data_IF_135657330416
#
_entry.id   IF_135657330416
#
_cell.length_a   1.000
_cell.length_b   1.000
_cell.length_c   1.000
_cell.angle_alpha   90.00
_cell.angle_beta   90.00
_cell.angle_gamma   90.00
#
_symmetry.space_group_name_H-M   'P 1'
#
loop_
_entity.id
_entity.type
_entity.pdbx_description
1 polymer ?
#
# COMPACT_ATOMS: atom_id res chain seq x y z
N UNK A 1 -17.85 -63.09 -6.62
CA UNK A 1 -19.11 -62.46 -6.81
C UNK A 1 -18.38 -60.96 -6.48
N UNK A 2 -18.45 -60.28 -7.20
CA UNK A 2 -18.21 -58.88 -7.64
C UNK A 2 -17.36 -57.64 -6.88
N UNK A 3 -16.63 -57.38 -7.43
CA UNK A 3 -15.59 -56.13 -7.25
C UNK A 3 -16.58 -54.97 -7.09
N UNK A 4 -16.24 -53.96 -6.53
CA UNK A 4 -16.31 -52.66 -6.38
C UNK A 4 -16.39 -51.99 -7.74
N UNK A 5 -17.69 -51.13 -7.16
CA UNK A 5 -18.39 -50.05 -8.93
C UNK A 5 -17.68 -49.34 -9.45
N UNK A 6 -17.56 -48.53 -10.23
CA UNK A 6 -17.81 -47.12 -10.77
C UNK A 6 -16.67 -46.28 -10.45
N UNK A 7 -15.53 -46.20 -11.50
CA UNK A 7 -15.09 -45.20 -12.10
C UNK A 7 -16.22 -44.09 -12.68
N UNK A 8 -17.07 -43.08 -11.72
CA UNK A 8 -17.32 -42.22 -12.18
C UNK A 8 -16.35 -40.79 -11.86
N UNK A 9 -16.00 -40.51 -13.33
CA UNK A 9 -15.40 -39.30 -13.91
C UNK A 9 -16.46 -38.46 -13.48
N UNK A 10 -16.21 -37.42 -12.52
CA UNK A 10 -16.65 -36.21 -12.34
C UNK A 10 -16.18 -35.26 -13.41
N UNK A 11 -17.19 -35.28 -14.51
CA UNK A 11 -16.98 -34.59 -15.43
C UNK A 11 -17.75 -32.94 -15.15
N UNK A 12 -16.86 -32.31 -14.60
CA UNK A 12 -16.89 -30.70 -14.35
C UNK A 12 -17.76 -29.81 -15.17
N UNK A 13 -18.76 -29.90 -15.53
CA UNK A 13 -19.66 -28.99 -15.73
C UNK A 13 -19.03 -27.78 -15.81
N UNK A 14 -18.06 -26.88 -17.02
CA UNK A 14 -17.62 -25.54 -16.63
C UNK A 14 -19.05 -24.53 -16.69
N UNK A 15 -19.18 -24.48 -15.89
CA UNK A 15 -20.40 -23.11 -15.41
C UNK A 15 -19.67 -22.02 -15.89
N UNK A 16 -20.09 -21.53 -16.92
CA UNK A 16 -19.39 -20.49 -17.14
C UNK A 16 -19.77 -19.51 -16.36
N UNK A 17 -19.13 -19.02 -14.92
CA UNK A 17 -19.04 -17.82 -14.64
C UNK A 17 -19.35 -16.81 -15.49
N UNK A 18 -20.22 -16.04 -14.88
CA UNK A 18 -20.60 -14.54 -15.28
C UNK A 18 -19.01 -13.67 -15.01
N UNK A 19 -18.64 -12.87 -15.86
CA UNK A 19 -17.25 -12.11 -15.63
C UNK A 19 -17.54 -11.40 -14.48
N UNK A 20 -18.74 -10.94 -13.57
CA UNK A 20 -18.23 -10.23 -12.32
C UNK A 20 -17.99 -11.22 -11.77
N UNK A 21 -18.39 -12.60 -11.51
CA UNK A 21 -17.81 -13.58 -10.41
C UNK A 21 -16.15 -14.03 -10.73
N UNK A 22 -16.09 -14.19 -12.19
CA UNK A 22 -14.58 -14.30 -12.16
C UNK A 22 -13.71 -12.97 -11.96
N UNK A 23 -14.50 -11.86 -11.66
CA UNK A 23 -13.25 -11.02 -11.74
C UNK A 23 -13.53 -10.26 -9.49
N UNK A 24 -14.48 -11.66 -9.22
CA UNK A 24 -14.25 -11.22 -7.90
C UNK A 24 -13.70 -12.40 -7.61
N UNK A 25 -13.74 -13.64 -7.94
CA UNK A 25 -12.63 -14.64 -7.50
C UNK A 25 -11.22 -13.93 -7.89
N UNK A 26 -11.10 -13.78 -9.12
CA UNK A 26 -9.42 -12.47 -9.51
C UNK A 26 -9.20 -11.94 -8.57
N UNK A 27 -9.99 -11.36 -8.06
CA UNK A 27 -9.39 -10.34 -6.44
C UNK A 27 -9.78 -11.03 -5.32
N UNK A 28 -10.74 -11.74 -5.37
CA UNK A 28 -9.93 -12.64 -3.80
C UNK A 28 -8.99 -13.28 -3.67
N UNK A 29 -8.58 -13.64 -4.84
CA UNK A 29 -7.28 -14.79 -4.66
C UNK A 29 -5.79 -13.66 -4.91
N UNK A 30 -5.85 -12.51 -5.50
CA UNK A 30 -5.43 -11.02 -5.34
C UNK A 30 -5.07 -10.83 -4.17
N UNK A 31 -5.84 -10.83 -3.15
CA UNK A 31 -6.21 -10.27 -1.92
C UNK A 31 -6.03 -11.01 -0.77
N UNK A 32 -6.45 -12.30 -1.10
CA UNK A 32 -6.07 -13.49 -0.57
C UNK A 32 -5.10 -14.50 -0.89
N UNK A 33 -4.02 -14.62 -0.88
CA UNK A 33 -3.05 -15.53 -1.89
C UNK A 33 -2.71 -16.59 -1.01
N UNK A 34 -3.35 -16.55 0.05
CA UNK A 34 -3.26 -17.74 0.72
C UNK A 34 -2.21 -17.41 1.85
N UNK A 35 -1.41 -18.47 2.49
CA UNK A 35 0.19 -18.22 3.31
C UNK A 35 1.13 -17.64 2.64
N UNK A 36 1.12 -17.26 1.81
CA UNK A 36 2.79 -16.89 0.93
C UNK A 36 2.64 -15.31 1.44
N UNK A 37 1.88 -14.92 1.81
CA UNK A 37 1.93 -13.47 1.87
C UNK A 37 1.65 -13.32 3.59
N UNK A 38 1.76 -14.40 4.13
CA UNK A 38 1.41 -13.88 5.80
C UNK A 38 3.04 -13.23 6.19
N UNK A 39 4.04 -13.82 5.34
CA UNK A 39 5.60 -12.87 6.14
C UNK A 39 5.83 -11.80 5.98
N UNK A 40 4.95 -10.96 4.86
CA UNK A 40 4.70 -9.71 4.48
C UNK A 40 3.87 -8.86 5.49
N UNK A 41 2.51 -9.40 5.70
CA UNK A 41 1.31 -9.01 6.68
C UNK A 41 2.18 -8.73 8.02
N UNK A 42 2.71 -10.14 8.51
CA UNK A 42 3.55 -10.23 10.10
C UNK A 42 4.27 -8.79 10.00
N UNK A 43 5.28 -8.82 8.98
CA UNK A 43 6.14 -7.63 8.97
C UNK A 43 5.73 -6.24 8.49
N UNK A 44 4.47 -6.56 7.95
CA UNK A 44 3.52 -4.69 8.12
C UNK A 44 3.25 -4.41 9.33
N UNK A 45 2.62 -5.41 9.67
CA UNK A 45 2.24 -5.36 11.58
C UNK A 45 2.98 -5.21 12.64
N UNK A 46 3.86 -5.80 12.27
CA UNK A 46 5.09 -5.51 13.27
C UNK A 46 5.53 -4.03 13.59
N UNK A 47 6.02 -3.64 11.85
CA UNK A 47 6.80 -2.00 11.29
C UNK A 47 5.33 -0.84 12.05
N UNK A 48 4.13 -1.18 11.59
CA UNK A 48 2.96 -0.38 11.90
C UNK A 48 2.62 -0.57 13.79
N UNK A 49 3.38 -1.34 14.34
CA UNK A 49 2.58 -1.78 15.90
C UNK A 49 3.92 -0.70 16.23
N UNK A 50 4.87 -0.87 16.28
CA UNK A 50 6.23 -0.10 16.54
C UNK A 50 5.89 1.27 16.60
N UNK A 51 5.77 1.94 14.97
CA UNK A 51 5.25 3.01 14.90
C UNK A 51 4.02 3.47 15.34
N UNK A 52 3.39 2.99 15.94
CA UNK A 52 1.80 3.40 16.52
C UNK A 52 2.46 3.93 18.51
N UNK A 53 3.68 3.25 18.70
CA UNK A 53 4.08 3.58 20.30
C UNK A 53 4.82 4.75 20.36
N UNK A 54 4.00 5.54 21.78
CA UNK A 54 3.98 6.92 22.34
C UNK A 54 5.39 7.70 22.15
N UNK A 55 6.26 6.59 22.21
CA UNK A 55 7.48 7.15 21.89
C UNK A 55 8.33 6.94 21.35
N UNK A 56 7.63 6.84 19.78
CA UNK A 56 7.87 6.48 18.55
C UNK A 56 7.06 7.30 17.58
N UNK A 57 6.33 7.83 18.09
CA UNK A 57 5.77 9.06 17.46
C UNK A 57 6.63 9.65 16.87
N UNK A 58 6.44 9.80 15.44
CA UNK A 58 7.52 10.85 14.74
C UNK A 58 6.98 12.58 14.80
N UNK A 59 8.17 13.42 14.75
CA UNK A 59 8.00 14.37 15.42
C UNK A 59 6.90 15.62 14.48
N UNK A 60 6.62 15.15 13.25
CA UNK A 60 6.63 15.55 11.92
C UNK A 60 4.61 15.72 12.34
N UNK A 61 4.11 14.22 13.08
CA UNK A 61 2.79 13.96 13.20
C UNK A 61 1.96 15.27 14.42
N UNK A 62 2.97 15.43 15.45
CA UNK A 62 2.69 16.30 16.80
C UNK A 62 2.50 17.78 16.16
N UNK A 63 1.34 17.93 16.41
CA UNK A 63 0.71 19.42 16.71
C UNK A 63 1.16 19.99 17.69
N UNK A 64 1.00 20.02 18.80
CA UNK A 64 1.35 20.25 19.96
C UNK A 64 1.37 18.97 20.99
N UNK A 65 2.51 19.40 21.99
CA UNK A 65 2.57 18.19 23.14
C UNK A 65 1.78 18.59 24.79
N UNK A 66 1.07 18.51 25.44
CA UNK A 66 0.88 18.74 26.86
C UNK A 66 1.48 17.44 27.62
N UNK A 67 1.14 17.86 28.95
CA UNK A 67 2.23 17.13 29.89
C UNK A 67 1.41 15.43 29.91
N UNK A 68 0.77 15.07 29.94
CA UNK A 68 0.19 13.05 29.42
C UNK A 68 -0.49 13.44 28.10
N UNK A 69 -0.50 14.28 26.96
CA UNK A 69 -1.52 14.02 26.19
C UNK A 69 -0.48 15.09 24.85
N UNK A 70 -0.95 14.30 23.59
CA UNK A 70 -0.42 14.78 22.24
C UNK A 70 -1.52 14.56 21.68
N UNK A 71 -1.43 16.18 20.90
CA UNK A 71 -2.46 16.09 19.76
C UNK A 71 -1.85 16.27 18.70
N UNK A 72 -2.07 15.28 17.05
CA UNK A 72 -1.41 14.93 16.45
C UNK A 72 -2.29 15.09 14.96
N UNK A 73 -1.59 15.22 13.76
CA UNK A 73 -2.30 15.30 12.17
C UNK A 73 -2.74 13.94 12.08
N UNK A 74 -3.45 13.60 12.22
CA UNK A 74 -4.51 12.24 12.52
C UNK A 74 -3.94 11.75 10.16
N UNK A 75 -4.21 12.85 9.76
CA UNK A 75 -3.35 12.59 8.28
C UNK A 75 -1.77 12.06 8.16
N UNK A 76 -1.23 12.91 8.77
CA UNK A 76 0.19 12.88 8.73
C UNK A 76 0.67 11.91 9.38
N UNK A 77 -0.66 10.96 10.51
CA UNK A 77 -0.15 10.32 11.67
C UNK A 77 0.52 8.62 10.27
N UNK A 78 -1.36 8.25 9.70
CA UNK A 78 -1.73 7.27 8.93
C UNK A 78 -0.44 7.28 7.89
N UNK A 79 0.18 8.65 7.57
CA UNK A 79 1.15 8.52 6.46
C UNK A 79 2.42 7.80 6.95
N UNK A 80 2.47 8.54 8.13
CA UNK A 80 3.77 7.45 8.90
C UNK A 80 3.36 5.99 9.17
N UNK A 81 2.12 5.85 9.44
CA UNK A 81 2.01 4.83 10.34
C UNK A 81 1.60 3.46 9.32
N UNK A 82 1.58 4.29 8.07
CA UNK A 82 0.96 3.02 6.73
C UNK A 82 1.75 2.85 5.58
N UNK A 83 2.44 3.59 4.97
CA UNK A 83 2.98 3.91 3.57
C UNK A 83 4.42 3.34 3.97
N UNK A 84 5.11 4.28 5.06
CA UNK A 84 6.58 4.28 5.55
C UNK A 84 6.61 2.20 6.09
N UNK A 85 6.39 1.52 6.81
CA UNK A 85 6.00 0.30 7.09
C UNK A 85 5.57 -0.31 5.83
N UNK A 86 4.59 -0.34 5.03
CA UNK A 86 4.17 -1.06 4.02
C UNK A 86 5.48 -0.96 2.67
N UNK A 87 5.92 0.47 2.60
CA UNK A 87 6.86 0.60 1.41
C UNK A 87 8.31 -0.42 1.99
N UNK A 88 8.45 0.04 2.97
CA UNK A 88 9.92 -0.94 3.88
C UNK A 88 9.37 -2.09 3.83
N UNK A 89 8.07 -2.93 3.92
CA UNK A 89 7.92 -3.72 3.82
C UNK A 89 7.97 -4.92 2.27
N UNK A 90 7.58 -4.41 1.38
CA UNK A 90 7.78 -4.76 0.36
C UNK A 90 8.55 -4.44 -0.32
N UNK A 91 9.24 -3.08 -0.60
CA UNK A 91 10.78 -2.72 -1.03
C UNK A 91 12.00 -2.86 -0.52
N UNK A 92 11.54 -3.24 0.96
CA UNK A 92 13.26 -2.96 1.83
C UNK A 92 13.07 -1.56 2.11
N UNK A 93 14.48 -1.35 2.56
CA UNK A 93 14.60 0.42 2.61
C UNK A 93 15.32 0.56 1.62
N UNK A 94 15.73 0.08 0.44
CA UNK A 94 16.39 0.47 -0.59
C UNK A 94 15.53 2.13 -1.08
N UNK A 95 14.07 2.22 -0.67
CA UNK A 95 13.91 3.42 -1.80
C UNK A 95 14.12 4.79 -0.38
N UNK A 96 14.19 3.89 0.92
CA UNK A 96 14.52 5.60 1.81
C UNK A 96 15.76 5.73 2.05
N UNK A 97 16.88 4.70 1.46
CA UNK A 97 18.07 5.08 1.11
C UNK A 97 19.06 6.00 0.01
N UNK A 98 17.90 5.89 -0.62
CA UNK A 98 18.42 6.99 -1.77
C UNK A 98 17.26 8.27 -1.57
N UNK A 99 16.00 7.69 -0.95
CA UNK A 99 15.01 8.97 -1.04
C UNK A 99 14.36 9.12 0.18
N UNK A 100 15.23 9.52 1.51
CA UNK A 100 14.84 9.95 2.52
C UNK A 100 13.60 10.12 2.86
N UNK A 101 12.95 11.58 2.02
CA UNK A 101 12.17 12.15 1.80
C UNK A 101 11.15 11.41 1.03
N UNK A 102 10.78 9.88 0.92
CA UNK A 102 10.06 9.74 -0.15
C UNK A 102 8.17 10.37 0.21
N UNK A 103 7.77 9.63 1.57
CA UNK A 103 6.97 9.58 2.37
C UNK A 103 6.59 10.80 2.27
N UNK A 104 7.14 12.22 2.26
CA UNK A 104 6.74 13.56 2.28
C UNK A 104 6.21 14.05 0.74
N UNK A 105 7.00 13.68 -0.22
CA UNK A 105 7.13 13.61 -1.69
C UNK A 105 5.41 12.46 -2.19
N UNK A 106 5.82 11.54 -2.01
CA UNK A 106 4.41 10.88 -1.92
C UNK A 106 3.27 11.39 -1.11
N UNK A 107 3.07 12.49 -0.14
CA UNK A 107 1.84 13.10 0.49
C UNK A 107 1.78 14.16 -0.23
N UNK A 108 2.40 14.87 -0.47
CA UNK A 108 2.52 15.95 -1.27
C UNK A 108 1.51 15.58 -2.95
N UNK A 109 2.35 14.58 -3.67
CA UNK A 109 1.57 13.64 -4.52
C UNK A 109 0.23 13.43 -4.62
N UNK A 110 -0.29 12.71 -3.31
CA UNK A 110 -1.62 12.50 -3.11
C UNK A 110 -2.66 13.21 -2.97
N UNK A 111 -1.90 14.18 -1.79
CA UNK A 111 -2.80 15.68 -1.32
C UNK A 111 -2.92 16.35 -2.76
N UNK A 112 -2.50 16.26 -3.81
CA UNK A 112 -2.67 17.03 -5.07
C UNK A 112 -3.38 15.90 -6.56
N UNK A 113 -3.19 15.08 -6.18
CA UNK A 113 -3.65 13.48 -7.32
C UNK A 113 -4.78 14.21 -7.87
N UNK A 114 -5.68 14.60 -7.25
CA UNK A 114 -6.79 14.57 -7.65
C UNK A 114 -6.84 15.81 -9.28
N UNK A 115 -6.47 16.50 -8.92
CA UNK A 115 -5.77 17.35 -10.00
C UNK A 115 -5.58 17.26 -11.53
N UNK A 116 -4.78 15.75 -11.43
CA UNK A 116 -4.31 14.97 -12.58
C UNK A 116 -5.88 14.27 -13.12
N UNK A 117 -6.91 13.65 -12.34
CA UNK A 117 -8.04 13.18 -12.75
C UNK A 117 -8.52 14.10 -13.60
N UNK A 118 -8.50 15.32 -13.43
CA UNK A 118 -9.45 16.15 -14.19
C UNK A 118 -8.38 17.21 -15.38
N UNK A 119 -7.21 16.23 -15.30
CA UNK A 119 -6.53 16.82 -16.96
C UNK A 119 -6.25 18.36 -16.01
N UNK A 120 -5.76 18.98 -15.37
CA UNK A 120 -5.26 20.35 -15.27
C UNK A 120 -4.15 20.63 -15.72
N UNK A 121 -4.01 21.37 -16.80
CA UNK A 121 -2.27 21.67 -16.86
C UNK A 121 -1.31 22.13 -16.40
N UNK A 122 0.08 22.01 -16.71
CA UNK A 122 0.84 22.28 -15.24
C UNK A 122 1.05 23.76 -15.23
N UNK A 123 0.65 24.43 -15.64
CA UNK A 123 0.76 26.04 -15.45
C UNK A 123 -0.17 26.16 -14.32
N UNK A 124 -1.54 25.62 -14.19
CA UNK A 124 -2.71 25.71 -13.54
C UNK A 124 -2.24 24.76 -11.76
N UNK A 125 -1.84 23.74 -12.11
CA UNK A 125 -1.49 22.52 -10.97
C UNK A 125 -0.29 22.35 -10.81
N UNK A 126 0.93 23.16 -11.01
CA UNK A 126 2.26 22.71 -10.57
C UNK A 126 2.74 21.70 -9.57
N UNK A 127 2.57 22.12 -9.03
CA UNK A 127 2.59 21.08 -7.67
C UNK A 127 2.11 19.60 -7.62
N UNK A 128 1.53 19.43 -8.45
CA UNK A 128 1.29 18.00 -8.63
C UNK A 128 2.11 17.25 -9.55
N UNK A 129 2.88 18.19 -10.52
CA UNK A 129 3.48 17.50 -11.46
C UNK A 129 4.76 17.80 -10.97
N UNK A 130 5.45 18.48 -10.28
CA UNK A 130 6.51 18.77 -9.60
C UNK A 130 6.75 17.30 -8.75
N UNK A 131 5.47 16.95 -8.22
CA UNK A 131 5.91 16.19 -6.91
C UNK A 131 5.71 14.66 -8.35
N UNK A 132 5.19 14.43 -8.57
CA UNK A 132 4.88 13.13 -9.57
C UNK A 132 6.40 13.27 -10.42
N UNK A 133 7.23 14.05 -10.92
CA UNK A 133 8.28 14.04 -11.61
C UNK A 133 9.44 13.76 -10.49
N UNK A 134 8.99 14.24 -9.07
CA UNK A 134 10.17 13.40 -8.50
C UNK A 134 9.93 12.09 -8.26
N UNK A 135 8.80 11.36 -8.19
CA UNK A 135 8.82 9.71 -7.75
C UNK A 135 9.64 9.05 -9.05
N UNK A 136 9.29 9.32 -10.75
CA UNK A 136 10.47 8.61 -11.42
C UNK A 136 11.34 8.54 -11.08
N UNK A 137 12.12 9.83 -11.01
CA UNK A 137 13.60 10.09 -11.18
C UNK A 137 14.06 9.35 -10.28
N UNK A 138 13.80 8.90 -9.22
CA UNK A 138 14.30 7.76 -7.75
C UNK A 138 14.38 6.31 -8.55
N UNK A 139 12.76 5.78 -9.18
CA UNK A 139 12.71 3.98 -9.41
C UNK A 139 13.50 4.16 -10.67
N UNK A 140 14.26 5.04 -11.61
CA UNK A 140 14.41 4.92 -13.22
C UNK A 140 15.66 6.04 -13.13
N UNK A 141 16.16 6.55 -12.17
CA UNK A 141 17.46 7.25 -11.81
C UNK A 141 18.77 6.14 -12.44
N UNK A 142 19.58 6.76 -13.24
CA UNK A 142 20.77 5.54 -13.59
C UNK A 142 21.86 5.30 -12.17
N UNK A 143 21.59 3.76 -12.07
CA UNK A 143 22.33 3.56 -11.36
C UNK A 143 23.40 2.50 -12.16
#
# INVERSE_FOLDING_TARGET
>A
MIQRNIRTSFQAKSQKKLLAHAGEDFFKQQLQPGGHLQPLFNTIQMKTSKSIQWNQLSPKTIISTKENTKRISLLAFCHEVLVKPVSTAVFGNILYEVQPNLSAIFRKFDDNSWKMNYEFPRFVAPDVYDAKDEIPSFFFGPF
#
